data_IF_353337927900
#
_entry.id   IF_353337927900
#
_cell.length_a   1.000
_cell.length_b   1.000
_cell.length_c   1.000
_cell.angle_alpha   90.00
_cell.angle_beta   90.00
_cell.angle_gamma   90.00
#
_symmetry.space_group_name_H-M   'P 1'
#
loop_
_entity.id
_entity.type
_entity.pdbx_description
1 polymer ?
#
# COMPACT_ATOMS: atom_id res chain seq x y z
N UNK A 1 -56.41 -13.19 -52.98
CA UNK A 1 -55.84 -13.93 -51.51
C UNK A 1 -54.58 -13.63 -51.85
N UNK A 2 -54.06 -12.60 -51.01
CA UNK A 2 -52.98 -12.35 -51.36
C UNK A 2 -52.07 -12.44 -49.50
N UNK A 3 -50.90 -13.36 -49.59
CA UNK A 3 -50.47 -13.80 -48.33
C UNK A 3 -49.22 -12.93 -48.06
N UNK A 4 -49.52 -12.30 -47.02
CA UNK A 4 -48.57 -10.91 -46.47
C UNK A 4 -47.56 -11.95 -45.70
N UNK A 5 -46.52 -12.38 -45.86
CA UNK A 5 -45.08 -12.85 -44.95
C UNK A 5 -44.86 -11.79 -44.25
N UNK A 6 -45.16 -11.94 -43.08
CA UNK A 6 -44.81 -11.02 -41.99
C UNK A 6 -42.91 -11.41 -41.71
N UNK A 7 -41.65 -10.54 -42.36
CA UNK A 7 -40.51 -10.92 -41.70
C UNK A 7 -40.33 -10.12 -40.53
N UNK A 8 -40.32 -10.64 -39.24
CA UNK A 8 -39.80 -10.84 -38.10
C UNK A 8 -38.22 -10.46 -38.50
N UNK A 9 -37.72 -8.88 -38.43
CA UNK A 9 -36.36 -8.50 -37.60
C UNK A 9 -35.89 -8.81 -36.25
N UNK A 10 -35.30 -10.24 -36.32
CA UNK A 10 -34.42 -10.01 -34.54
C UNK A 10 -33.14 -9.19 -34.76
N UNK A 11 -33.15 -8.10 -34.14
CA UNK A 11 -32.48 -7.11 -33.99
C UNK A 11 -31.07 -8.21 -32.85
N UNK A 12 -30.55 -8.34 -33.64
CA UNK A 12 -29.37 -8.65 -32.27
C UNK A 12 -28.54 -7.25 -32.03
N UNK A 13 -28.73 -7.00 -30.64
CA UNK A 13 -28.40 -5.93 -29.81
C UNK A 13 -26.53 -6.72 -29.71
N UNK A 14 -25.88 -6.16 -30.68
CA UNK A 14 -24.53 -6.29 -29.71
C UNK A 14 -24.26 -5.49 -28.58
N UNK A 15 -23.96 -5.95 -27.73
CA UNK A 15 -23.36 -5.91 -26.44
C UNK A 15 -22.72 -5.38 -26.71
N UNK A 16 -21.64 -4.26 -26.79
CA UNK A 16 -20.24 -3.88 -26.56
C UNK A 16 -19.95 -3.84 -25.54
N UNK A 17 -18.97 -4.81 -24.84
CA UNK A 17 -18.52 -4.96 -23.63
C UNK A 17 -17.20 -4.06 -24.03
N UNK A 18 -17.51 -3.08 -23.50
CA UNK A 18 -16.18 -1.75 -23.47
C UNK A 18 -15.38 -2.72 -22.59
N UNK A 19 -13.85 -3.23 -23.12
CA UNK A 19 -12.47 -3.64 -22.21
C UNK A 19 -13.01 -2.53 -20.43
N UNK A 20 -13.00 -3.34 -19.24
CA UNK A 20 -12.86 -2.57 -18.79
C UNK A 20 -11.65 -1.75 -18.48
N UNK A 21 -11.63 -0.80 -17.83
CA UNK A 21 -10.51 0.00 -17.49
C UNK A 21 -9.89 -0.70 -15.90
N UNK A 22 -8.67 -1.41 -16.70
CA UNK A 22 -8.37 -2.41 -15.65
C UNK A 22 -7.97 -1.32 -14.50
N UNK A 23 -8.63 -2.25 -13.38
CA UNK A 23 -8.80 -1.75 -11.89
C UNK A 23 -7.18 -1.81 -11.51
N UNK A 24 -6.45 -0.38 -11.17
CA UNK A 24 -5.06 -0.37 -10.84
C UNK A 24 -5.48 -1.32 -9.55
N UNK A 25 -4.70 -2.52 -9.65
CA UNK A 25 -5.00 -3.33 -8.48
C UNK A 25 -3.75 -3.80 -7.68
N UNK A 26 -3.18 -3.80 -6.27
CA UNK A 26 -1.96 -4.60 -5.72
C UNK A 26 -1.32 -5.60 -6.39
N UNK A 27 -2.24 -6.62 -7.59
CA UNK A 27 -1.97 -7.56 -8.12
C UNK A 27 -1.43 -7.37 -9.68
N UNK A 28 -1.46 -5.84 -10.05
CA UNK A 28 -1.43 -5.48 -11.75
C UNK A 28 0.12 -6.24 -11.66
N UNK A 29 -0.02 -6.35 -13.42
CA UNK A 29 1.93 -6.89 -14.05
C UNK A 29 2.09 -5.44 -13.93
N UNK A 30 1.71 -4.63 -13.90
CA UNK A 30 2.41 -3.15 -14.27
C UNK A 30 3.32 -2.58 -12.82
N UNK A 31 2.51 -3.41 -11.62
CA UNK A 31 3.15 -3.32 -10.29
C UNK A 31 4.59 -3.81 -10.21
N UNK A 32 4.78 -5.09 -10.49
CA UNK A 32 6.11 -6.17 -10.79
C UNK A 32 7.04 -5.56 -11.83
N UNK A 33 6.51 -4.85 -13.47
CA UNK A 33 7.39 -4.30 -14.18
C UNK A 33 8.01 -3.08 -13.11
N UNK A 34 7.50 -2.11 -12.27
CA UNK A 34 7.69 -0.88 -11.62
C UNK A 34 8.44 -1.26 -10.41
N UNK A 35 8.53 -2.63 -9.21
CA UNK A 35 9.21 -3.10 -8.56
C UNK A 35 10.65 -3.83 -9.08
N UNK A 36 10.89 -4.34 -10.33
CA UNK A 36 11.91 -4.87 -10.74
C UNK A 36 12.64 -3.30 -11.45
N UNK A 37 11.75 -2.71 -12.08
CA UNK A 37 12.67 -1.65 -12.21
C UNK A 37 13.14 -0.62 -10.97
N UNK A 38 12.42 -0.34 -10.17
CA UNK A 38 12.77 0.63 -8.65
C UNK A 38 14.25 -0.43 -8.23
N UNK A 39 14.10 -1.65 -7.73
CA UNK A 39 15.53 -2.53 -7.97
C UNK A 39 16.59 -2.45 -8.65
N UNK A 40 16.41 -1.67 -10.04
CA UNK A 40 17.76 -1.91 -10.63
C UNK A 40 17.81 -0.64 -11.63
N UNK A 41 17.07 0.34 -10.69
CA UNK A 41 17.74 1.71 -11.07
C UNK A 41 18.83 2.53 -10.19
N UNK A 42 19.64 3.07 -10.52
CA UNK A 42 20.98 4.00 -10.13
C UNK A 42 20.69 5.07 -10.07
N UNK A 43 19.54 5.83 -10.51
CA UNK A 43 19.25 7.15 -10.61
C UNK A 43 18.12 7.76 -9.38
N UNK A 44 18.76 8.41 -8.58
CA UNK A 44 17.72 8.71 -7.39
C UNK A 44 16.43 9.46 -7.78
N UNK A 45 16.29 10.17 -9.16
CA UNK A 45 15.17 10.88 -9.55
C UNK A 45 14.42 10.15 -10.46
N UNK A 46 14.52 8.70 -11.04
CA UNK A 46 14.16 8.21 -11.72
C UNK A 46 13.43 7.02 -10.77
N UNK A 47 14.32 6.91 -9.43
CA UNK A 47 13.46 5.67 -8.76
C UNK A 47 12.59 5.96 -7.42
N UNK A 48 12.79 7.71 -7.66
CA UNK A 48 11.51 8.34 -6.84
C UNK A 48 10.46 8.63 -7.64
N UNK A 49 10.79 8.87 -8.95
CA UNK A 49 9.44 8.40 -9.79
C UNK A 49 8.83 7.14 -10.04
N UNK A 50 9.16 6.02 -10.28
CA UNK A 50 8.89 4.54 -10.06
C UNK A 50 8.13 4.58 -9.16
N UNK A 51 8.90 4.88 -7.70
CA UNK A 51 8.40 5.05 -6.42
C UNK A 51 6.80 5.38 -6.02
N UNK A 52 6.90 6.73 -6.57
CA UNK A 52 5.78 7.14 -6.87
C UNK A 52 4.67 6.95 -7.41
N UNK A 53 4.56 6.24 -8.55
CA UNK A 53 3.87 5.36 -9.54
C UNK A 53 3.71 3.98 -8.64
N UNK A 54 4.38 3.28 -7.84
CA UNK A 54 4.03 2.29 -6.51
C UNK A 54 2.69 2.72 -5.83
N UNK A 55 3.47 4.12 -5.17
CA UNK A 55 2.38 4.61 -4.13
C UNK A 55 1.09 4.87 -5.23
N UNK A 56 0.91 5.13 -6.28
CA UNK A 56 -0.21 6.02 -6.79
C UNK A 56 -1.18 4.44 -7.24
N UNK A 57 -0.54 3.32 -7.63
CA UNK A 57 -1.38 2.30 -7.62
C UNK A 57 -2.02 1.72 -6.97
N UNK A 58 -1.27 1.79 -5.33
CA UNK A 58 -1.18 1.18 -4.09
C UNK A 58 -2.69 1.67 -3.47
N UNK A 59 -2.62 3.27 -3.46
CA UNK A 59 -3.75 4.25 -2.91
C UNK A 59 -4.75 4.26 -3.42
N UNK A 60 -5.19 3.69 -4.72
CA UNK A 60 -6.30 3.76 -5.93
C UNK A 60 -6.93 2.08 -5.65
N UNK A 61 -8.14 2.00 -5.47
CA UNK A 61 -8.69 0.72 -5.21
C UNK A 61 -9.76 0.28 -6.62
N UNK A 62 -9.80 1.88 -7.45
CA UNK A 62 -11.07 1.75 -8.10
C UNK A 62 -12.44 1.47 -7.40
N UNK A 63 -12.82 1.89 -6.43
CA UNK A 63 -14.16 1.35 -5.77
C UNK A 63 -14.57 2.53 -5.32
N UNK A 64 -15.36 3.50 -5.74
CA UNK A 64 -15.81 4.67 -5.62
C UNK A 64 -15.77 5.00 -4.16
N UNK A 65 -16.45 4.24 -3.20
CA UNK A 65 -16.53 4.72 -2.17
C UNK A 65 -15.39 4.11 -0.96
N UNK A 66 -14.76 3.11 -1.14
CA UNK A 66 -13.19 3.25 -0.68
C UNK A 66 -12.59 4.02 -1.18
N UNK A 67 -12.44 4.48 -2.20
CA UNK A 67 -11.39 5.55 -2.57
C UNK A 67 -11.67 6.85 -2.14
N UNK A 68 -12.72 7.36 -1.90
CA UNK A 68 -13.50 8.40 -0.83
C UNK A 68 -13.23 8.39 0.16
N UNK A 69 -13.48 6.97 0.93
CA UNK A 69 -13.22 6.60 2.57
C UNK A 69 -11.42 6.99 2.58
N UNK A 70 -10.88 6.21 1.66
CA UNK A 70 -9.38 6.05 1.67
C UNK A 70 -8.98 8.34 1.43
N UNK A 71 -9.37 8.44 0.88
CA UNK A 71 -9.08 10.05 0.96
C UNK A 71 -9.40 10.92 2.13
N UNK A 72 -10.62 11.18 2.48
CA UNK A 72 -10.95 11.46 4.23
C UNK A 72 -10.37 11.18 4.79
N UNK A 73 -9.68 9.58 4.94
CA UNK A 73 -8.90 9.38 6.52
C UNK A 73 -7.16 9.75 6.25
N UNK A 74 -7.02 10.01 5.01
CA UNK A 74 -5.24 10.69 4.43
C UNK A 74 -5.67 12.06 4.99
N UNK A 75 -6.89 12.62 4.44
CA UNK A 75 -6.72 14.10 5.03
C UNK A 75 -6.72 14.43 6.52
N UNK A 76 -7.82 13.94 7.06
CA UNK A 76 -7.87 13.58 8.43
C UNK A 76 -6.79 13.28 9.38
N UNK A 77 -6.14 12.52 9.30
CA UNK A 77 -4.56 11.90 9.21
C UNK A 77 -3.69 12.87 9.49
N UNK A 78 -3.36 13.65 7.97
CA UNK A 78 -2.99 14.96 7.83
C UNK A 78 -2.83 15.89 9.15
N UNK A 79 -4.07 16.12 8.76
CA UNK A 79 -4.72 17.42 10.24
C UNK A 79 -5.10 17.05 11.72
N UNK A 80 -4.18 15.89 11.92
CA UNK A 80 -3.94 15.42 13.54
C UNK A 80 -5.00 14.83 13.94
N UNK A 81 -6.29 14.52 13.13
CA UNK A 81 -7.64 14.26 13.56
C UNK A 81 -7.20 12.81 13.37
N UNK A 82 -7.11 11.89 14.11
CA UNK A 82 -6.28 10.37 14.35
C UNK A 82 -7.76 9.61 14.10
N UNK A 83 -8.68 10.20 15.28
CA UNK A 83 -9.96 9.40 15.58
C UNK A 83 -10.77 9.77 14.30
N UNK A 84 -11.08 10.66 13.58
CA UNK A 84 -12.25 10.85 12.21
C UNK A 84 -11.76 10.04 11.40
N UNK A 85 -9.59 10.10 11.08
CA UNK A 85 -9.39 9.35 10.01
C UNK A 85 -9.46 7.50 10.33
N UNK A 86 -9.20 7.53 11.60
CA UNK A 86 -9.46 5.81 12.16
C UNK A 86 -10.69 5.36 11.40
N UNK A 87 -11.90 5.92 11.77
CA UNK A 87 -13.44 6.28 11.36
C UNK A 87 -13.48 6.04 9.36
N UNK A 88 -12.29 6.42 8.72
CA UNK A 88 -12.83 6.55 7.73
C UNK A 88 -11.88 4.96 7.13
N UNK A 89 -10.58 4.89 7.79
CA UNK A 89 -9.86 3.87 7.50
C UNK A 89 -10.76 2.58 7.87
N UNK A 90 -11.29 2.61 9.07
CA UNK A 90 -12.46 1.40 9.52
C UNK A 90 -13.26 1.30 8.14
N UNK A 91 -13.86 2.26 7.38
CA UNK A 91 -14.74 1.71 6.39
C UNK A 91 -14.29 0.91 5.10
N UNK A 92 -12.95 1.97 5.16
CA UNK A 92 -12.58 0.72 3.95
C UNK A 92 -11.69 -0.51 4.33
N UNK A 93 -11.41 -0.62 5.86
CA UNK A 93 -10.83 -2.19 5.44
C UNK A 93 -12.47 -3.13 5.76
N UNK A 94 -13.37 -2.66 6.29
CA UNK A 94 -14.92 -3.38 6.27
C UNK A 94 -15.14 -3.19 4.67
N UNK A 95 -15.41 -2.23 3.88
CA UNK A 95 -15.95 -2.36 2.77
C UNK A 95 -15.05 -3.25 1.66
N UNK A 96 -13.39 -3.05 1.52
CA UNK A 96 -12.56 -4.27 1.15
C UNK A 96 -11.53 -4.59 2.10
N UNK A 97 -11.97 -5.61 2.59
CA UNK A 97 -11.01 -6.32 3.10
C UNK A 97 -9.48 -6.62 2.57
N UNK A 98 -9.30 -7.01 1.66
CA UNK A 98 -8.54 -7.01 0.17
C UNK A 98 -7.83 -5.97 -0.10
N UNK A 99 -8.13 -4.89 0.26
CA UNK A 99 -6.75 -3.44 -0.12
C UNK A 99 -5.92 -3.50 0.90
N UNK A 100 -5.28 -4.01 0.26
CA UNK A 100 -3.74 -3.81 1.41
C UNK A 100 -3.47 -2.50 1.76
N UNK A 101 -3.28 -1.56 1.25
CA UNK A 101 -3.27 -0.32 1.47
C UNK A 101 -4.19 0.71 2.79
N UNK A 102 -5.26 -0.21 2.69
CA UNK A 102 -6.45 0.22 4.06
C UNK A 102 -5.96 -0.20 4.92
N UNK A 103 -5.17 -1.37 5.32
CA UNK A 103 -5.08 -1.84 6.16
C UNK A 103 -3.62 -0.59 6.75
N UNK A 104 -2.53 -0.83 5.90
CA UNK A 104 -1.94 0.32 6.20
C UNK A 104 -1.50 1.13 6.61
N UNK A 105 -2.62 1.98 5.89
CA UNK A 105 -2.72 3.28 6.39
C UNK A 105 -3.34 3.81 7.74
N UNK A 106 -4.61 2.60 8.19
CA UNK A 106 -5.35 2.42 9.56
C UNK A 106 -3.88 2.05 10.63
N UNK A 107 -2.90 1.06 10.13
CA UNK A 107 -1.76 1.04 11.13
C UNK A 107 -0.85 2.04 11.11
N UNK A 108 -0.69 3.00 10.39
CA UNK A 108 0.03 4.13 10.44
C UNK A 108 -0.52 5.20 11.41
N UNK A 109 -2.17 5.07 11.47
CA UNK A 109 -3.05 5.74 12.25
C UNK A 109 -2.63 5.28 13.68
N UNK A 110 -2.39 4.17 14.02
CA UNK A 110 -2.38 3.38 15.01
C UNK A 110 -0.96 3.52 15.53
N UNK A 111 0.12 3.54 14.82
CA UNK A 111 1.03 4.21 14.95
C UNK A 111 1.49 5.50 15.51
N UNK A 112 0.47 6.69 15.05
CA UNK A 112 0.80 7.95 15.88
C UNK A 112 -0.09 7.90 16.85
N UNK A 113 -0.77 7.18 17.04
CA UNK A 113 -2.02 7.18 18.23
C UNK A 113 -0.83 5.94 19.77
N UNK A 114 0.21 5.60 19.30
CA UNK A 114 0.89 4.66 20.34
C UNK A 114 0.22 3.52 19.99
N UNK A 115 -0.66 3.39 19.85
CA UNK A 115 -0.81 1.87 19.60
C UNK A 115 -0.63 0.91 18.63
N UNK A 116 0.81 0.71 19.05
CA UNK A 116 1.78 -0.59 18.63
C UNK A 116 1.20 -1.83 18.31
N UNK A 117 0.55 -2.48 19.19
CA UNK A 117 0.01 -3.61 18.99
C UNK A 117 -0.95 -4.21 17.90
N UNK A 118 -2.41 -2.92 17.55
CA UNK A 118 -3.18 -2.31 16.57
C UNK A 118 -2.45 -2.22 15.23
N UNK A 119 -1.48 -1.50 15.09
CA UNK A 119 -0.53 -1.26 14.10
C UNK A 119 0.49 -2.86 13.76
N UNK A 120 0.35 -3.23 14.50
CA UNK A 120 1.43 -4.39 13.76
C UNK A 120 0.12 -5.19 13.51
N UNK A 121 -0.83 -5.70 14.32
CA UNK A 121 -1.83 -6.72 13.72
C UNK A 121 -2.59 -6.24 12.36
N UNK A 122 -2.63 -4.71 11.68
CA UNK A 122 -2.91 -4.04 10.71
C UNK A 122 -1.81 -4.65 9.52
N UNK A 123 -0.30 -3.96 9.97
CA UNK A 123 0.77 -4.54 9.11
C UNK A 123 0.73 -5.74 8.63
N UNK A 124 0.33 -6.77 9.86
CA UNK A 124 0.47 -8.48 9.27
C UNK A 124 -0.77 -8.69 8.46
N UNK A 125 -2.01 -7.67 7.91
CA UNK A 125 -2.41 -8.04 7.37
C UNK A 125 -2.29 -7.00 5.28
N UNK A 126 -1.28 -6.03 6.09
CA UNK A 126 -1.13 -5.48 4.44
C UNK A 126 0.15 -6.21 3.97
N UNK A 127 0.94 -7.20 4.89
CA UNK A 127 2.21 -8.02 4.28
C UNK A 127 1.65 -9.24 3.62
N UNK A 128 0.20 -10.05 4.61
CA UNK A 128 -0.36 -10.72 3.77
C UNK A 128 -1.03 -10.59 2.40
N UNK A 129 -0.95 -9.45 2.14
CA UNK A 129 -1.94 -9.23 0.86
C UNK A 129 -0.84 -8.41 0.00
N UNK A 130 0.24 -7.55 0.18
CA UNK A 130 0.78 -7.47 -0.50
C UNK A 130 2.40 -7.45 0.50
N UNK A 131 2.99 -8.73 -0.34
CA UNK A 131 4.49 -8.73 0.58
C UNK A 131 5.16 -8.19 0.21
N UNK A 132 5.23 -7.23 -1.10
CA UNK A 132 6.53 -6.20 -0.90
C UNK A 132 6.11 -4.76 -0.50
N UNK A 133 5.18 -4.66 0.12
CA UNK A 133 4.91 -3.54 0.58
C UNK A 133 5.94 -2.70 1.58
N UNK A 134 6.80 -2.35 0.79
CA UNK A 134 8.36 -1.24 1.60
C UNK A 134 7.59 -0.39 2.74
N UNK A 135 6.67 0.17 2.47
CA UNK A 135 6.06 1.32 3.63
C UNK A 135 5.45 0.54 4.97
N UNK A 136 4.81 -0.66 4.76
CA UNK A 136 4.25 -1.64 6.12
C UNK A 136 5.88 -1.94 6.59
N UNK A 137 7.00 -2.84 5.84
CA UNK A 137 7.92 -3.34 6.64
C UNK A 137 8.30 -2.00 7.31
N UNK A 138 8.58 -0.62 6.43
CA UNK A 138 9.29 0.30 7.52
C UNK A 138 8.44 0.56 8.78
N UNK A 139 7.30 0.80 8.61
CA UNK A 139 6.22 0.92 9.59
C UNK A 139 6.93 -0.36 10.24
N UNK A 140 6.97 -1.60 10.25
CA UNK A 140 6.73 -2.50 11.05
C UNK A 140 8.57 -2.48 12.30
N UNK A 141 8.93 -1.64 11.56
CA UNK A 141 10.70 -1.28 11.61
C UNK A 141 10.69 -0.42 13.17
N UNK A 142 9.79 0.47 12.25
CA UNK A 142 9.81 2.25 13.60
C UNK A 142 9.51 1.48 14.45
N UNK A 143 7.97 0.45 14.76
CA UNK A 143 7.78 -0.08 15.86
C UNK A 143 8.26 -0.51 17.04
N UNK A 144 8.93 -1.52 16.53
CA UNK A 144 10.05 -2.57 16.99
C UNK A 144 11.66 -1.09 17.71
N UNK A 145 11.79 -0.33 16.79
CA UNK A 145 12.55 0.52 17.10
C UNK A 145 12.20 1.27 18.60
N UNK A 146 11.01 1.83 18.60
CA UNK A 146 10.34 2.72 19.34
C UNK A 146 10.24 1.65 20.65
N UNK A 147 9.71 0.45 20.96
CA UNK A 147 10.07 -0.60 21.31
C UNK A 147 11.22 -1.14 22.61
N UNK A 148 12.23 -0.69 21.77
CA UNK A 148 13.59 -1.01 22.33
C UNK A 148 14.15 -2.55 21.38
N UNK A 149 13.44 -2.74 20.56
CA UNK A 149 14.35 -4.11 19.78
C UNK A 149 14.60 -3.63 18.79
N UNK A 150 15.42 -3.07 18.56
CA UNK A 150 16.33 -2.67 17.69
C UNK A 150 16.85 -3.47 16.49
N UNK A 151 17.56 -5.02 17.07
CA UNK A 151 17.66 -5.67 16.47
C UNK A 151 16.90 -6.68 15.00
N UNK A 152 15.51 -6.60 15.74
CA UNK A 152 14.33 -6.82 15.24
C UNK A 152 13.97 -5.50 13.86
N UNK A 153 13.84 -4.71 14.74
CA UNK A 153 13.90 -3.53 13.54
C UNK A 153 14.80 -3.17 12.24
N UNK A 154 15.99 -3.49 12.61
CA UNK A 154 16.94 -3.93 11.20
C UNK A 154 16.94 -5.05 10.41
N UNK A 155 16.64 -6.14 10.73
CA UNK A 155 15.92 -7.04 9.99
C UNK A 155 14.72 -7.34 9.70
N UNK A 156 14.04 -6.07 9.75
CA UNK A 156 12.59 -5.67 8.91
C UNK A 156 13.17 -4.72 8.46
N UNK A 157 13.78 -3.59 8.36
CA UNK A 157 14.16 -2.46 7.82
C UNK A 157 15.47 -3.35 6.60
N UNK A 158 16.30 -3.84 6.64
CA UNK A 158 16.93 -4.57 5.31
C UNK A 158 15.72 -5.79 4.91
N UNK A 159 14.83 -5.66 5.06
CA UNK A 159 13.82 -6.79 4.18
C UNK A 159 13.10 -4.94 3.04
N UNK A 160 12.89 -3.98 3.96
CA UNK A 160 12.18 -3.55 3.13
C UNK A 160 13.18 -2.98 2.19
N UNK A 161 14.58 -2.63 2.54
CA UNK A 161 15.45 -2.18 1.36
C UNK A 161 16.10 -3.29 0.45
N UNK A 162 15.63 -4.52 -0.06
CA UNK A 162 15.84 -5.44 -0.71
C UNK A 162 14.85 -5.18 -1.81
N UNK A 163 13.42 -4.77 -1.16
CA UNK A 163 12.16 -4.35 -2.15
C UNK A 163 12.72 -2.67 -2.72
N UNK A 164 13.09 -1.79 -2.11
CA UNK A 164 13.32 -0.50 -2.43
C UNK A 164 14.71 0.17 -2.08
N UNK A 165 15.46 -0.54 -2.50
CA UNK A 165 17.22 -0.35 -1.97
C UNK A 165 17.44 1.49 -2.12
N UNK A 166 16.11 2.54 -2.41
CA UNK A 166 16.62 3.98 -2.65
C UNK A 166 15.61 4.14 -1.36
N UNK A 167 15.74 3.79 -0.19
CA UNK A 167 15.16 4.21 1.28
C UNK A 167 16.57 4.72 1.85
N UNK A 168 16.79 6.42 1.72
CA UNK A 168 18.06 6.09 2.47
C UNK A 168 17.95 6.26 4.20
N UNK A 169 17.07 6.82 4.77
CA UNK A 169 16.26 7.17 5.68
C UNK A 169 16.61 5.83 6.66
N UNK A 170 16.17 4.89 6.05
CA UNK A 170 16.48 3.23 7.05
C UNK A 170 17.85 3.16 6.88
N UNK A 171 18.79 3.02 5.47
CA UNK A 171 20.20 2.72 5.12
C UNK A 171 20.46 3.87 6.53
N UNK A 172 20.80 4.90 6.74
CA UNK A 172 21.19 5.57 7.66
C UNK A 172 20.99 5.16 9.20
N UNK A 173 19.64 4.80 9.64
CA UNK A 173 19.00 4.23 10.67
C UNK A 173 20.12 2.88 11.25
N UNK A 174 19.78 2.32 10.13
CA UNK A 174 20.79 0.80 10.40
C UNK A 174 21.63 0.80 11.11
N UNK A 175 22.59 1.65 10.13
CA UNK A 175 23.89 2.51 10.48
C UNK A 175 24.47 2.82 11.90
N UNK A 176 23.44 3.94 11.41
CA UNK A 176 23.35 4.10 13.66
C UNK A 176 23.28 2.68 14.58
N UNK A 177 22.34 2.03 14.47
CA UNK A 177 22.10 1.34 15.43
C UNK A 177 23.26 0.54 15.26
N UNK A 178 24.27 -0.42 14.28
CA UNK A 178 25.00 -0.70 14.33
C UNK A 178 26.34 -0.52 14.54
N UNK A 179 26.71 1.31 14.99
CA UNK A 179 27.38 1.82 15.20
C UNK A 179 27.46 2.21 16.48
N UNK A 180 26.15 1.93 17.36
CA UNK A 180 26.20 2.07 18.63
C UNK A 180 26.16 1.02 19.23
N UNK A 181 25.52 -0.37 18.41
CA UNK A 181 26.04 -1.84 19.28
C UNK A 181 27.59 -1.90 19.14
N UNK A 182 28.39 -1.72 18.01
CA UNK A 182 30.02 -1.62 18.48
C UNK A 182 30.64 -0.92 19.50
N UNK A 183 30.32 0.13 19.46
CA UNK A 183 30.67 0.98 20.38
C UNK A 183 30.25 0.52 22.53
N UNK A 184 29.55 -0.26 22.56
CA UNK A 184 29.06 -0.59 23.65
C UNK A 184 29.10 -2.30 23.71
N UNK A 185 30.05 -3.11 23.96
CA UNK A 185 30.21 -4.57 23.79
C UNK A 185 29.80 -4.84 25.33
N UNK A 186 28.44 -5.59 24.89
CA UNK A 186 27.87 -6.27 25.88
C UNK A 186 29.10 -7.58 26.47
#
# INVERSE_FOLDING_TARGET
MKNLRLILFVGLLAVLVLPGVGMADQTSDDLDDLFDRLKVSTNAFEAAAIEGLIWKVWIHRGVAEVDQNMTLGIVAMSEGNFAGSLSFFDRVVRGDPGFAEGWNKRATVYYLMGNFDASVADIGKTLALEPRHFGALSGMGLIYDAIGKRAAAVKVWEKALEINPHMAGLRHRIEEIRAENKGNPI
#
